data_IF_617404001971
#
_entry.id   IF_617404001971
#
_cell.length_a   1.000
_cell.length_b   1.000
_cell.length_c   1.000
_cell.angle_alpha   90.00
_cell.angle_beta   90.00
_cell.angle_gamma   90.00
#
_symmetry.space_group_name_H-M   'P 1'
#
loop_
_entity.id
_entity.type
_entity.pdbx_description
1 polymer ?
#
# COMPACT_ATOMS: atom_id res chain seq x y z
N UNK A 1 -28.37 -12.65 -6.74
CA UNK A 1 -27.55 -12.03 -6.04
C UNK A 1 -26.49 -12.70 -6.03
N UNK A 2 -24.81 -12.19 -6.37
CA UNK A 2 -24.00 -12.49 -6.03
C UNK A 2 -23.66 -12.26 -4.54
N UNK A 3 -23.43 -13.76 -4.18
CA UNK A 3 -23.30 -13.04 -2.11
C UNK A 3 -21.33 -13.55 -2.16
N UNK A 4 -21.81 -11.93 -1.09
CA UNK A 4 -20.20 -11.43 -0.78
C UNK A 4 -20.18 -12.34 0.01
N UNK A 5 -18.86 -12.51 0.28
CA UNK A 5 -18.44 -13.69 0.94
C UNK A 5 -16.92 -12.77 1.47
N UNK A 6 -16.99 -11.86 2.52
CA UNK A 6 -15.64 -11.24 3.57
C UNK A 6 -14.90 -12.08 4.55
N UNK A 7 -13.94 -13.30 4.04
CA UNK A 7 -13.06 -14.15 4.60
C UNK A 7 -11.59 -13.40 4.89
N UNK A 8 -11.88 -13.12 6.18
CA UNK A 8 -10.88 -12.19 6.46
C UNK A 8 -9.08 -13.03 6.97
N UNK A 9 -9.66 -14.52 7.35
CA UNK A 9 -8.40 -16.05 7.18
C UNK A 9 -8.14 -15.92 5.83
N UNK A 10 -8.54 -15.97 4.89
CA UNK A 10 -7.69 -16.48 3.32
C UNK A 10 -6.86 -15.82 3.07
N UNK A 11 -5.76 -16.84 2.85
CA UNK A 11 -4.55 -16.81 2.48
C UNK A 11 -4.60 -15.48 1.65
N UNK A 12 -4.85 -14.77 0.86
CA UNK A 12 -5.41 -13.45 -0.34
C UNK A 12 -5.27 -11.91 0.67
N UNK A 13 -5.97 -12.76 2.27
CA UNK A 13 -6.05 -11.32 2.78
C UNK A 13 -5.23 -11.46 3.44
N UNK A 14 -4.21 -12.85 4.22
CA UNK A 14 -2.97 -12.37 4.48
C UNK A 14 -2.05 -11.76 4.11
N UNK A 15 -1.87 -12.20 2.89
CA UNK A 15 -0.47 -11.42 2.18
C UNK A 15 -1.32 -10.23 1.90
N UNK A 16 -2.16 -9.59 1.31
CA UNK A 16 -2.64 -8.17 1.53
C UNK A 16 -1.82 -7.49 3.06
N UNK A 17 -2.16 -7.85 3.80
CA UNK A 17 -1.88 -7.61 5.07
C UNK A 17 -0.38 -7.34 5.31
N UNK A 18 0.14 -8.52 4.74
CA UNK A 18 1.65 -8.59 4.48
C UNK A 18 2.27 -7.20 3.83
N UNK A 19 2.13 -7.20 2.78
CA UNK A 19 2.27 -5.67 1.70
C UNK A 19 2.15 -4.68 2.35
N UNK A 20 0.96 -4.60 3.01
CA UNK A 20 0.72 -3.68 4.13
C UNK A 20 1.56 -3.12 4.93
N UNK A 21 2.40 -4.14 5.79
CA UNK A 21 3.20 -4.14 6.61
C UNK A 21 4.38 -3.13 5.85
N UNK A 22 5.01 -4.21 5.30
CA UNK A 22 5.93 -3.83 4.12
C UNK A 22 5.69 -2.80 3.67
N UNK A 23 4.86 -2.15 3.13
CA UNK A 23 5.16 -0.60 2.50
C UNK A 23 4.57 0.62 4.04
N UNK A 24 4.34 0.49 4.55
CA UNK A 24 4.29 1.05 6.08
C UNK A 24 6.15 1.00 6.52
N UNK A 25 6.48 -0.20 6.25
CA UNK A 25 7.89 -0.31 6.82
C UNK A 25 9.19 0.30 6.09
N UNK A 26 8.70 0.32 4.76
CA UNK A 26 9.54 1.00 3.72
C UNK A 26 9.08 2.36 3.12
N UNK A 27 8.13 2.85 3.22
CA UNK A 27 7.65 4.38 3.76
C UNK A 27 8.32 4.89 4.67
N UNK A 28 8.41 4.39 6.11
CA UNK A 28 8.81 4.59 7.17
C UNK A 28 11.00 5.14 7.02
N UNK A 29 10.96 4.11 6.13
CA UNK A 29 12.72 4.10 5.73
C UNK A 29 13.18 5.21 4.75
N UNK A 30 12.23 5.23 3.43
CA UNK A 30 12.37 6.45 2.99
C UNK A 30 11.91 7.86 3.68
N UNK A 31 10.83 8.10 4.62
CA UNK A 31 10.58 9.39 5.52
C UNK A 31 12.43 9.98 6.05
N UNK A 32 12.83 8.69 6.51
CA UNK A 32 13.72 8.64 7.77
C UNK A 32 15.17 9.17 6.75
N UNK A 33 15.19 8.40 5.55
CA UNK A 33 16.29 9.07 4.61
C UNK A 33 16.40 10.06 4.12
N UNK A 34 15.19 11.02 3.87
CA UNK A 34 14.67 12.02 3.57
C UNK A 34 14.87 13.19 3.75
N UNK A 35 14.57 12.87 5.35
CA UNK A 35 14.80 13.64 6.34
C UNK A 35 16.48 14.00 6.58
N UNK A 36 17.11 13.23 6.52
CA UNK A 36 18.67 13.47 6.12
C UNK A 36 19.01 14.92 5.67
N UNK A 37 18.24 15.01 4.66
CA UNK A 37 18.68 15.96 3.14
C UNK A 37 17.03 16.69 3.88
N UNK A 38 16.61 17.09 5.18
CA UNK A 38 15.29 17.64 4.97
C UNK A 38 14.31 17.77 3.74
N UNK A 39 14.30 16.41 3.50
CA UNK A 39 13.44 16.72 2.56
C UNK A 39 13.63 17.33 1.53
N UNK A 40 14.61 17.93 1.09
CA UNK A 40 14.72 19.06 -0.33
C UNK A 40 14.99 18.46 -1.56
N UNK A 41 15.60 16.92 -1.69
CA UNK A 41 15.93 16.59 -2.92
C UNK A 41 14.42 15.75 -3.49
N UNK A 42 13.29 15.25 -2.87
CA UNK A 42 11.95 15.23 -2.94
C UNK A 42 11.04 16.23 -3.07
N UNK A 43 11.59 17.61 -2.83
CA UNK A 43 10.45 18.91 -2.93
C UNK A 43 9.79 18.93 -1.41
N UNK A 44 10.01 18.16 -0.38
CA UNK A 44 8.94 17.19 0.76
C UNK A 44 8.24 16.89 0.43
N UNK A 45 7.81 16.03 -1.05
CA UNK A 45 6.99 14.73 -1.42
C UNK A 45 7.15 13.87 -0.82
N UNK A 46 7.81 13.15 -0.63
CA UNK A 46 7.80 11.80 0.27
C UNK A 46 7.57 11.89 1.04
N UNK A 47 7.78 12.97 2.53
CA UNK A 47 7.31 13.02 3.78
C UNK A 47 5.90 13.01 3.64
N UNK A 48 5.51 14.30 2.71
CA UNK A 48 3.84 14.11 2.95
C UNK A 48 3.33 13.12 2.15
N UNK A 49 3.37 11.93 1.22
CA UNK A 49 3.66 10.98 0.75
C UNK A 49 3.30 9.80 1.66
N UNK A 50 4.36 9.94 2.52
CA UNK A 50 4.66 8.41 3.78
C UNK A 50 3.23 8.99 4.76
N UNK A 51 2.88 10.75 5.10
CA UNK A 51 1.81 10.49 5.99
C UNK A 51 0.79 10.05 5.53
N UNK A 52 0.38 10.56 4.00
CA UNK A 52 -0.52 9.72 3.42
C UNK A 52 -1.05 8.21 3.59
N UNK A 53 0.44 7.37 2.82
CA UNK A 53 0.47 6.15 3.00
C UNK A 53 0.52 5.46 4.58
N UNK A 54 0.65 6.48 5.15
CA UNK A 54 1.00 5.57 6.87
C UNK A 54 -0.71 5.84 7.26
N UNK A 55 -1.94 6.92 6.80
CA UNK A 55 -2.89 6.97 7.64
C UNK A 55 -3.66 6.09 6.60
N UNK A 56 -3.16 5.51 5.25
CA UNK A 56 -4.52 4.96 4.77
C UNK A 56 -4.10 3.83 5.28
N UNK A 57 -2.52 3.08 5.36
CA UNK A 57 -2.72 1.91 5.64
C UNK A 57 -2.96 1.17 6.65
N UNK A 58 -3.07 2.39 7.79
CA UNK A 58 -3.33 2.12 9.47
C UNK A 58 -4.60 1.94 9.29
N UNK A 59 -5.52 2.90 8.63
CA UNK A 59 -7.09 2.82 8.63
C UNK A 59 -7.21 1.63 8.16
N UNK A 60 -6.76 0.97 7.01
CA UNK A 60 -7.01 -0.61 6.66
C UNK A 60 -6.69 -1.41 7.44
N UNK A 61 -5.20 -1.64 8.27
CA UNK A 61 -5.40 -2.70 8.86
C UNK A 61 -6.10 -2.18 10.20
N UNK A 62 -6.41 -0.85 10.78
CA UNK A 62 -7.50 -1.59 11.68
C UNK A 62 -8.62 -2.08 11.48
N UNK A 63 -9.40 -1.58 10.02
CA UNK A 63 -10.87 -2.40 9.58
C UNK A 63 -10.55 -4.27 9.47
N UNK A 64 -9.13 -4.66 8.96
CA UNK A 64 -9.00 -5.89 8.92
C UNK A 64 -8.83 -6.54 10.00
N UNK A 65 -8.29 -5.64 10.89
CA UNK A 65 -8.39 -6.59 12.83
C UNK A 65 -9.51 -6.15 13.21
N UNK A 66 -10.54 -5.43 12.95
CA UNK A 66 -11.38 -5.29 13.66
C UNK A 66 -12.75 -6.29 12.71
N UNK A 67 -12.78 -6.41 11.69
CA UNK A 67 -13.68 -7.60 10.83
C UNK A 67 -13.01 -8.96 11.32
N UNK A 68 -11.78 -9.22 11.74
CA UNK A 68 -11.47 -10.74 12.45
C UNK A 68 -12.03 -10.94 14.12
N UNK A 69 -12.10 -9.48 14.42
CA UNK A 69 -12.84 -9.74 15.91
C UNK A 69 -14.68 -10.19 15.58
N UNK A 70 -15.14 -9.76 14.54
CA UNK A 70 -16.55 -10.13 14.34
C UNK A 70 -16.88 -11.54 14.37
N UNK A 71 -18.03 -11.49 14.48
CA UNK A 71 -18.79 -12.80 13.96
C UNK A 71 -18.85 -13.14 12.59
N UNK A 72 -18.64 -14.19 12.49
CA UNK A 72 -18.24 -14.65 10.85
C UNK A 72 -20.28 -14.55 10.16
N UNK A 73 -20.85 -14.93 10.69
CA UNK A 73 -22.46 -14.81 10.43
C UNK A 73 -22.74 -13.07 9.87
N UNK A 74 -21.60 -12.29 10.39
CA UNK A 74 -21.93 -10.87 10.74
C UNK A 74 -21.01 -10.57 9.08
N UNK A 75 -20.04 -11.13 8.86
CA UNK A 75 -19.21 -10.99 7.82
C UNK A 75 -19.86 -11.19 6.57
N UNK A 76 -20.92 -12.23 6.24
CA UNK A 76 -21.73 -12.26 5.58
C UNK A 76 -22.49 -11.41 4.62
N UNK A 77 -22.28 -11.66 3.20
CA UNK A 77 -22.85 -10.24 2.66
C UNK A 77 -21.94 -8.76 2.41
N UNK A 78 -20.99 -8.67 3.15
CA UNK A 78 -19.98 -7.83 3.46
C UNK A 78 -18.52 -7.72 2.60
N UNK A 79 -17.70 -6.80 1.79
CA UNK A 79 -16.68 -6.80 1.42
C UNK A 79 -15.70 -5.97 2.53
N UNK A 80 -14.40 -7.09 1.85
CA UNK A 80 -13.26 -6.68 2.71
C UNK A 80 -13.09 -5.08 2.35
N UNK A 81 -12.47 -4.83 3.69
CA UNK A 81 -12.15 -3.17 3.59
C UNK A 81 -10.86 -3.28 2.38
N UNK A 82 -10.26 -3.93 2.12
CA UNK A 82 -9.23 -3.40 0.94
C UNK A 82 -10.31 -3.88 -0.52
N UNK A 83 -11.38 -4.50 -0.71
CA UNK A 83 -11.90 -4.80 -1.60
C UNK A 83 -12.59 -3.59 -2.06
N UNK A 84 -12.99 -2.47 -0.76
CA UNK A 84 -13.79 -1.35 -1.39
C UNK A 84 -13.08 -1.06 -2.73
N UNK A 85 -13.84 -0.11 -3.65
CA UNK A 85 -13.18 0.58 -4.79
C UNK A 85 -12.66 1.95 -4.04
N UNK A 86 -12.88 2.69 -3.38
CA UNK A 86 -12.09 3.49 -2.80
C UNK A 86 -10.68 3.57 -2.39
N UNK A 87 -10.61 2.20 -1.35
CA UNK A 87 -9.33 1.66 -1.05
C UNK A 87 -8.32 1.65 -2.35
N UNK A 88 -9.30 0.79 -3.43
CA UNK A 88 -8.33 0.73 -4.44
C UNK A 88 -8.06 1.82 -5.72
N UNK A 89 -8.73 2.81 -5.23
CA UNK A 89 -8.65 4.22 -6.29
C UNK A 89 -7.27 4.76 -4.98
N UNK A 90 -7.71 5.00 -4.08
CA UNK A 90 -6.77 5.82 -3.21
C UNK A 90 -5.50 4.57 -3.18
N UNK A 91 -5.46 4.09 -3.24
CA UNK A 91 -4.02 3.17 -3.81
C UNK A 91 -3.27 3.66 -4.76
N UNK A 92 -4.14 3.28 -5.78
CA UNK A 92 -3.51 4.25 -7.26
C UNK A 92 -2.79 5.79 -7.16
N UNK A 93 -3.86 6.18 -6.59
CA UNK A 93 -3.07 7.62 -6.04
C UNK A 93 -2.21 7.43 -5.44
N UNK A 94 -1.64 7.16 -4.32
CA UNK A 94 -0.68 6.67 -3.77
C UNK A 94 0.79 6.38 -4.49
N UNK A 95 0.17 5.70 -5.38
CA UNK A 95 1.36 4.91 -6.58
C UNK A 95 1.95 6.31 -7.05
N UNK A 96 0.84 6.76 -7.95
CA UNK A 96 1.07 8.22 -8.76
C UNK A 96 1.77 9.18 -7.55
N UNK A 97 1.65 9.75 -5.90
CA UNK A 97 2.36 10.44 -5.55
C UNK A 97 3.44 10.04 -5.40
N UNK A 98 4.00 9.24 -5.31
CA UNK A 98 5.08 8.05 -4.90
C UNK A 98 6.30 8.07 -6.54
N UNK A 99 5.77 8.08 -7.27
CA UNK A 99 6.25 8.03 -8.92
C UNK A 99 6.34 9.69 -8.99
N UNK A 100 5.49 10.16 -8.68
CA UNK A 100 6.10 12.11 -8.80
C UNK A 100 7.01 12.55 -7.70
N UNK A 101 7.37 12.22 -6.41
CA UNK A 101 8.33 12.04 -5.29
C UNK A 101 9.80 11.37 -6.15
N UNK A 102 9.52 10.03 -7.02
CA UNK A 102 10.61 9.61 -7.69
C UNK A 102 11.17 10.46 -9.02
N UNK A 103 10.20 11.19 -9.65
CA UNK A 103 10.54 12.00 -10.67
C UNK A 103 11.51 13.50 -9.80
N UNK A 104 10.61 13.64 -8.78
CA UNK A 104 11.27 15.19 -8.59
C UNK A 104 13.09 14.70 -8.11
N UNK A 105 12.82 13.83 -6.70
CA UNK A 105 14.33 13.37 -7.10
C UNK A 105 15.55 13.51 -7.69
N UNK A 106 14.64 12.32 -8.85
CA UNK A 106 16.13 12.52 -10.22
C UNK A 106 16.30 14.06 -10.81
N UNK A 107 15.29 15.09 -10.77
CA UNK A 107 14.94 16.05 -11.51
C UNK A 107 15.47 16.95 -10.21
N UNK A 108 15.57 17.20 -9.35
CA UNK A 108 16.68 17.82 -8.31
C UNK A 108 18.17 17.45 -8.52
N UNK A 109 18.22 16.66 -8.23
CA UNK A 109 19.68 15.60 -8.10
C UNK A 109 20.07 16.06 -9.89
N UNK A 110 19.87 16.36 -11.20
CA UNK A 110 20.23 16.33 -12.43
C UNK A 110 20.17 17.57 -12.38
N UNK A 111 19.38 18.30 -12.22
CA UNK A 111 18.96 20.21 -12.60
C UNK A 111 19.80 20.89 -11.56
N UNK A 112 19.17 20.71 -10.65
CA UNK A 112 18.80 21.84 -9.39
C UNK A 112 20.37 21.59 -8.87
N UNK A 113 20.58 20.67 -7.99
CA UNK A 113 21.59 20.75 -7.10
C UNK A 113 22.66 19.24 -7.72
N UNK A 114 23.92 19.67 -7.99
CA UNK A 114 24.85 18.28 -8.34
C UNK A 114 25.24 18.03 -6.81
N UNK A 115 24.86 16.52 -7.25
CA UNK A 115 25.21 15.56 -6.15
C UNK A 115 26.43 15.78 -5.67
N UNK A 116 27.67 16.72 -6.37
CA UNK A 116 28.64 16.83 -5.77
C UNK A 116 28.99 18.23 -4.68
N UNK A 117 27.78 19.00 -4.16
CA UNK A 117 27.71 19.82 -3.26
C UNK A 117 27.33 19.26 -2.06
N UNK A 118 26.93 18.22 -1.92
CA UNK A 118 26.57 17.15 -0.32
C UNK A 118 27.61 16.30 -0.41
N UNK A 119 28.40 16.45 0.81
CA UNK A 119 29.25 15.78 1.62
C UNK A 119 28.93 14.50 2.09
N UNK A 120 29.71 13.22 2.51
CA UNK A 120 29.77 12.24 3.23
C UNK A 120 28.04 11.55 3.55
N UNK A 121 27.71 11.07 4.28
CA UNK A 121 26.48 10.58 4.47
C UNK A 121 25.05 11.07 4.11
N UNK A 122 24.98 12.45 3.63
CA UNK A 122 23.51 13.56 2.78
C UNK A 122 24.17 12.73 1.70
N UNK A 123 24.89 13.03 0.77
CA UNK A 123 25.16 11.91 -0.69
C UNK A 123 24.63 10.67 -0.57
N UNK A 124 25.05 9.90 0.21
CA UNK A 124 24.99 8.39 0.31
C UNK A 124 23.38 8.30 0.65
N UNK A 125 22.95 9.48 1.49
CA UNK A 125 21.28 9.44 1.97
C UNK A 125 20.28 9.37 0.42
N UNK A 126 20.78 10.41 -0.12
CA UNK A 126 20.29 10.75 -1.68
C UNK A 126 19.95 9.94 -2.74
N UNK A 127 21.38 9.28 -3.07
CA UNK A 127 21.58 7.95 -3.58
C UNK A 127 20.63 6.56 -3.34
N UNK A 128 20.19 6.64 -2.27
CA UNK A 128 19.53 5.73 -1.18
C UNK A 128 17.89 6.12 -1.55
N UNK A 129 17.64 6.93 -1.26
CA UNK A 129 15.92 7.74 -1.06
C UNK A 129 15.59 6.98 -2.60
N UNK A 130 16.23 7.34 -4.08
CA UNK A 130 15.52 6.87 -5.11
C UNK A 130 15.34 5.37 -5.02
N UNK A 131 16.16 3.81 -4.73
CA UNK A 131 15.73 2.94 -4.82
C UNK A 131 15.07 2.33 -4.04
N UNK A 132 14.70 3.23 -2.84
CA UNK A 132 13.46 2.61 -1.82
C UNK A 132 12.15 3.47 -1.95
N UNK A 133 12.14 4.06 -2.96
CA UNK A 133 10.96 5.03 -3.34
C UNK A 133 10.25 4.22 -4.43
N UNK A 134 11.38 3.95 -5.47
CA UNK A 134 11.04 3.03 -6.41
C UNK A 134 10.46 1.50 -6.22
N UNK A 135 11.08 0.73 -4.86
CA UNK A 135 10.93 -0.51 -4.31
C UNK A 135 9.36 -0.52 -3.60
N UNK A 136 8.84 0.69 -2.91
CA UNK A 136 7.75 1.22 -2.56
C UNK A 136 6.91 1.82 -3.70
N UNK A 137 6.92 2.26 -4.74
CA UNK A 137 5.48 2.02 -5.48
C UNK A 137 5.83 0.13 -6.28
N UNK A 138 6.40 -0.59 -6.52
CA UNK A 138 6.98 -1.89 -6.86
C UNK A 138 6.04 -2.60 -5.83
N UNK A 139 6.23 -2.34 -4.09
CA UNK A 139 4.80 -2.93 -3.26
C UNK A 139 3.26 -2.66 -3.56
N UNK A 140 3.42 -1.48 -3.77
CA UNK A 140 2.09 -0.38 -3.72
C UNK A 140 1.03 -0.71 -5.01
N UNK A 141 1.68 -1.22 -6.20
CA UNK A 141 1.38 -1.67 -7.26
C UNK A 141 1.42 -3.45 -7.16
N UNK A 142 1.80 -3.64 -6.44
CA UNK A 142 1.33 -5.68 -6.28
C UNK A 142 0.00 -5.36 -4.96
N UNK A 143 0.15 -4.93 -3.93
CA UNK A 143 -1.08 -4.46 -3.39
C UNK A 143 -2.02 -4.32 -3.76
N UNK A 144 -2.05 -2.93 -4.80
CA UNK A 144 -3.31 -2.50 -5.78
C UNK A 144 -3.69 -3.85 -6.72
N UNK A 145 -2.99 -4.71 -7.37
CA UNK A 145 -3.43 -5.45 -7.74
C UNK A 145 -3.91 -7.00 -7.13
N UNK A 146 -3.57 -7.12 -5.78
CA UNK A 146 -3.79 -8.00 -4.98
C UNK A 146 -5.56 -7.45 -4.23
N UNK A 147 -5.44 -6.19 -4.03
CA UNK A 147 -6.71 -5.73 -3.35
C UNK A 147 -7.91 -5.74 -5.01
N UNK A 148 -7.27 -5.43 -5.97
CA UNK A 148 -8.41 -5.77 -7.38
C UNK A 148 -8.82 -7.49 -7.71
N UNK A 149 -7.94 -8.14 -7.37
CA UNK A 149 -7.87 -9.60 -7.52
C UNK A 149 -9.31 -9.91 -6.05
N UNK A 150 -8.70 -9.73 -5.56
CA UNK A 150 -9.44 -9.78 -3.83
C UNK A 150 -11.09 -9.60 -4.12
N UNK A 151 -11.44 -8.25 -4.61
CA UNK A 151 -13.04 -7.55 -5.20
C UNK A 151 -12.99 -8.65 -6.31
N UNK A 152 -12.41 -9.03 -7.11
CA UNK A 152 -12.86 -9.45 -8.30
C UNK A 152 -13.75 -11.16 -8.02
N UNK A 153 -12.86 -11.81 -7.15
CA UNK A 153 -12.87 -13.29 -6.53
C UNK A 153 -14.19 -13.26 -5.78
N UNK A 154 -14.27 -11.90 -5.05
CA UNK A 154 -15.59 -12.09 -4.13
C UNK A 154 -16.86 -11.21 -4.54
N UNK A 155 -16.24 -10.97 -6.02
CA UNK A 155 -17.65 -10.50 -6.66
C UNK A 155 -18.14 -11.38 -8.06
N UNK A 156 -17.40 -12.15 -8.18
CA UNK A 156 -17.53 -13.71 -9.55
C UNK A 156 -17.95 -14.49 -9.11
N UNK A 157 -17.84 -15.04 -8.01
CA UNK A 157 -18.00 -16.56 -7.46
C UNK A 157 -19.55 -16.30 -6.79
N UNK A 158 -20.68 -17.41 -8.00
CA UNK A 158 -21.73 -17.41 -7.22
C UNK A 158 -21.25 -18.50 -5.70
N UNK A 159 -21.64 -18.73 -5.02
CA UNK A 159 -21.91 -19.14 -3.94
C UNK A 159 -21.95 -20.88 -4.37
N UNK A 160 -20.48 -21.48 -4.72
CA UNK A 160 -20.72 -22.46 -3.92
C UNK A 160 -21.81 -23.31 -2.89
N UNK A 161 -22.67 -23.80 -3.06
CA UNK A 161 -23.83 -24.29 -1.91
C UNK A 161 -23.02 -25.05 -1.65
N UNK A 162 -22.34 -24.87 -0.02
CA UNK A 162 -21.73 -25.72 0.47
C UNK A 162 -23.01 -26.09 1.51
N UNK A 163 -24.12 -26.35 1.47
CA UNK A 163 -24.89 -27.38 1.83
C UNK A 163 -25.21 -28.16 1.13
N UNK A 164 -24.91 -28.73 -0.48
CA UNK A 164 -24.80 -29.46 -1.02
C UNK A 164 -23.57 -30.42 -0.94
N UNK A 165 -22.48 -29.79 -0.60
CA UNK A 165 -21.17 -30.78 -0.27
C UNK A 165 -21.45 -31.14 1.27
N UNK A 166 -21.94 -31.08 1.72
CA UNK A 166 -22.65 -31.42 3.60
C UNK A 166 -23.15 -32.46 3.19
N UNK A 167 -24.21 -32.60 2.29
CA UNK A 167 -25.48 -33.81 2.19
C UNK A 167 -24.43 -35.07 1.47
N UNK A 168 -23.58 -35.06 0.75
CA UNK A 168 -22.96 -36.24 -0.03
C UNK A 168 -21.55 -36.76 0.86
#
# INVERSE_FOLDING_TARGET
>A
MAVKENNPFSALAGQIEQFLWASILLSVAIAAVSLVNMGRLSLFIAPITFMFTLLHHSTLLGLIHRDRKRDPDTLKNTLAPTAFKSSIVLLWLLILLWVVAVLAVIFVSVSIMSMKDYEGWERFAGYLEIPFEVAEVCVLVVLALKCRKQRRNTLIEPSVDWQSTAAA
#
